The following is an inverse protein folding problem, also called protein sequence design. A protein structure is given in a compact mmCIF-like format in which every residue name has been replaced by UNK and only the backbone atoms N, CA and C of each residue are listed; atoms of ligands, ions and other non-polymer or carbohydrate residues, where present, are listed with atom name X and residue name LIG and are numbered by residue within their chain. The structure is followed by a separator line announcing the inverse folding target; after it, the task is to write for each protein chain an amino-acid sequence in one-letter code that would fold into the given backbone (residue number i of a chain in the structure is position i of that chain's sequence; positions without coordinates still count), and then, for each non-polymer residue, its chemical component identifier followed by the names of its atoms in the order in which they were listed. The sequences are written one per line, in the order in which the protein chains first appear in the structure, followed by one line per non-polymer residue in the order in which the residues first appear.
data_IF_865364889610
#
_entry.id   IF_865364889610
#
_cell.length_a   1.000
_cell.length_b   1.000
_cell.length_c   1.000
_cell.angle_alpha   90.00
_cell.angle_beta   90.00
_cell.angle_gamma   90.00
#
_symmetry.space_group_name_H-M   'P 1'
#
loop_
_entity.id
_entity.type
_entity.pdbx_description
1 polymer ?
#
# COMPACT_ATOMS: atom_id res chain seq x y z
N UNK A 1 -26.76 -42.68 -39.66
CA UNK A 1 -27.06 -41.00 -39.73
C UNK A 1 -27.46 -40.46 -38.67
N UNK A 2 -26.59 -40.36 -37.78
CA UNK A 2 -26.18 -38.67 -37.22
C UNK A 2 -27.20 -37.91 -37.46
N UNK A 3 -27.90 -37.15 -36.15
CA UNK A 3 -26.77 -36.94 -35.01
C UNK A 3 -28.03 -36.55 -33.89
N UNK A 4 -27.27 -36.18 -32.86
CA UNK A 4 -28.01 -35.83 -31.29
C UNK A 4 -28.47 -34.83 -30.83
N UNK A 5 -29.81 -34.43 -30.76
CA UNK A 5 -30.29 -33.42 -30.15
C UNK A 5 -29.63 -32.44 -29.46
N UNK A 6 -29.59 -31.24 -29.94
CA UNK A 6 -28.09 -30.46 -28.61
C UNK A 6 -29.26 -29.77 -27.55
N UNK A 7 -28.79 -30.28 -26.46
CA UNK A 7 -29.21 -29.96 -25.04
C UNK A 7 -28.98 -28.53 -25.00
N UNK A 8 -29.71 -26.83 -25.33
CA UNK A 8 -29.49 -25.76 -25.09
C UNK A 8 -29.53 -25.52 -23.09
N UNK A 9 -28.21 -25.77 -23.07
CA UNK A 9 -28.07 -25.99 -21.46
C UNK A 9 -28.11 -23.98 -21.24
N UNK A 10 -28.30 -23.49 -20.62
CA UNK A 10 -28.80 -22.10 -20.43
C UNK A 10 -27.15 -21.81 -19.50
N UNK A 11 -26.22 -20.77 -19.99
CA UNK A 11 -25.28 -20.91 -19.61
C UNK A 11 -25.05 -20.05 -18.04
N UNK A 12 -24.35 -20.68 -17.33
CA UNK A 12 -25.02 -19.75 -15.82
C UNK A 12 -24.18 -18.60 -15.34
N UNK A 13 -23.10 -18.04 -16.61
CA UNK A 13 -22.24 -16.46 -16.34
C UNK A 13 -22.86 -15.46 -16.21
N UNK A 14 -24.19 -15.06 -15.90
CA UNK A 14 -24.82 -13.74 -15.60
C UNK A 14 -25.12 -14.20 -14.03
N UNK A 15 -24.18 -14.13 -13.56
CA UNK A 15 -24.01 -13.66 -12.26
C UNK A 15 -23.47 -12.35 -12.02
N UNK A 16 -24.10 -11.15 -11.31
CA UNK A 16 -23.74 -9.76 -10.83
C UNK A 16 -23.81 -10.15 -9.59
N UNK A 17 -22.14 -10.76 -9.41
CA UNK A 17 -21.72 -10.78 -8.00
C UNK A 17 -20.92 -9.22 -7.63
N UNK A 18 -21.07 -8.78 -6.50
CA UNK A 18 -20.28 -7.73 -6.13
C UNK A 18 -18.69 -8.23 -5.48
N UNK A 19 -17.78 -8.08 -6.16
CA UNK A 19 -16.53 -9.09 -6.18
C UNK A 19 -15.94 -8.49 -4.88
N UNK A 20 -16.27 -9.51 -3.61
CA UNK A 20 -15.46 -9.67 -2.47
C UNK A 20 -14.36 -10.58 -2.78
N UNK A 21 -12.96 -9.79 -3.30
CA UNK A 21 -12.28 -10.86 -3.13
C UNK A 21 -10.88 -10.25 -4.74
N UNK A 22 -11.31 -9.52 -5.38
CA UNK A 22 -10.70 -8.79 -6.60
C UNK A 22 -9.17 -8.11 -5.69
N UNK A 23 -8.27 -8.52 -5.45
CA UNK A 23 -7.25 -7.39 -5.22
C UNK A 23 -6.67 -6.25 -6.01
N UNK A 24 -6.65 -5.25 -5.55
CA UNK A 24 -6.51 -3.81 -6.55
C UNK A 24 -5.18 -3.91 -7.10
N UNK A 25 -4.77 -2.99 -8.07
CA UNK A 25 -3.71 -3.01 -7.99
C UNK A 25 -2.22 -3.11 -7.08
N UNK A 26 -2.96 -1.94 -6.63
CA UNK A 26 -1.93 -1.32 -4.82
C UNK A 26 -1.93 -2.77 -4.14
N UNK A 27 -2.31 -3.84 -4.13
CA UNK A 27 -2.45 -4.66 -3.89
C UNK A 27 -1.72 -5.85 -4.46
N UNK A 28 -1.41 -5.82 -5.41
CA UNK A 28 -0.57 -6.49 -6.43
C UNK A 28 1.21 -6.59 -6.81
N UNK A 29 1.01 -5.33 -6.08
CA UNK A 29 2.52 -4.83 -5.82
C UNK A 29 3.61 -5.21 -5.38
N UNK A 30 4.87 -6.05 -5.49
CA UNK A 30 5.48 -6.60 -4.70
C UNK A 30 6.40 -6.02 -3.29
N UNK A 31 6.88 -6.93 -2.63
CA UNK A 31 6.84 -6.79 -1.22
C UNK A 31 7.84 -5.58 -1.19
N UNK A 32 8.97 -5.39 -2.14
CA UNK A 32 9.70 -4.47 -2.11
C UNK A 32 9.40 -3.27 -1.88
N UNK A 33 7.70 -2.67 -2.46
CA UNK A 33 6.69 -1.91 -2.09
C UNK A 33 6.50 -1.51 -0.91
N UNK A 34 6.30 -2.53 -0.21
CA UNK A 34 5.09 -2.85 1.05
C UNK A 34 5.71 -1.52 2.05
N UNK A 35 7.06 -0.93 2.13
CA UNK A 35 6.77 0.14 3.14
C UNK A 35 6.50 1.22 2.52
N UNK A 36 5.96 1.46 1.18
CA UNK A 36 5.79 2.32 0.34
C UNK A 36 4.25 2.52 0.33
N UNK A 37 3.96 1.64 0.40
CA UNK A 37 2.24 1.14 0.46
C UNK A 37 1.53 1.76 2.05
N UNK A 38 2.48 1.17 2.80
CA UNK A 38 1.98 1.60 4.42
C UNK A 38 1.98 2.47 4.75
N UNK A 39 3.14 3.70 3.81
CA UNK A 39 3.07 4.92 4.39
C UNK A 39 1.87 5.46 3.72
N UNK A 40 1.82 5.25 2.48
CA UNK A 40 0.45 5.83 1.97
C UNK A 40 -0.76 5.24 2.39
N UNK A 41 -0.80 3.89 2.94
CA UNK A 41 -2.42 3.80 3.97
C UNK A 41 -1.81 4.78 5.10
N UNK A 42 -1.33 4.88 5.93
CA UNK A 42 -1.07 6.16 7.08
C UNK A 42 -0.72 7.62 6.59
N UNK A 43 -1.11 7.71 5.38
CA UNK A 43 -1.43 9.17 4.69
C UNK A 43 -2.95 9.40 4.32
N UNK A 44 -3.13 8.26 4.06
CA UNK A 44 -4.67 7.96 3.18
C UNK A 44 -5.69 7.95 4.73
N UNK A 45 -5.50 7.49 5.94
CA UNK A 45 -6.04 6.92 7.05
C UNK A 45 -5.79 8.54 7.91
N UNK A 46 -4.57 9.12 8.06
CA UNK A 46 -4.35 10.44 8.57
C UNK A 46 -5.13 11.85 7.98
N UNK A 47 -5.58 11.61 6.69
CA UNK A 47 -6.35 12.64 6.06
C UNK A 47 -5.85 13.88 5.58
N UNK A 48 -4.47 14.29 5.85
CA UNK A 48 -3.74 15.42 6.02
C UNK A 48 -3.31 16.12 4.49
N UNK A 49 -3.56 14.74 3.62
CA UNK A 49 -2.72 15.27 2.02
C UNK A 49 -4.07 14.63 0.96
N UNK A 50 -4.02 15.53 -0.10
CA UNK A 50 -4.72 15.18 -0.88
C UNK A 50 -4.65 13.39 -1.51
N UNK A 51 -5.47 13.18 -2.15
CA UNK A 51 -5.34 11.61 -2.84
C UNK A 51 -4.13 11.69 -3.79
N UNK A 52 -4.66 12.37 -4.40
CA UNK A 52 -3.82 13.08 -5.60
C UNK A 52 -2.35 12.82 -5.25
N UNK A 53 -2.01 13.52 -4.25
CA UNK A 53 -0.37 13.61 -3.36
C UNK A 53 0.02 12.25 -3.66
N UNK A 54 -1.00 11.82 -2.52
CA UNK A 54 -0.55 10.47 -2.01
C UNK A 54 0.10 9.41 -2.87
N UNK A 55 -0.69 9.17 -3.98
CA UNK A 55 -0.59 8.73 -5.51
C UNK A 55 0.82 9.14 -6.33
N UNK A 56 1.44 10.17 -5.97
CA UNK A 56 2.21 10.26 -6.45
C UNK A 56 3.71 10.13 -6.21
N UNK A 57 3.26 10.38 -4.84
CA UNK A 57 4.65 9.59 -3.50
C UNK A 57 5.13 8.25 -4.11
N UNK A 58 3.91 7.67 -3.45
CA UNK A 58 3.69 6.10 -3.70
C UNK A 58 4.38 5.86 -5.33
N UNK A 59 3.75 6.28 -6.67
CA UNK A 59 4.36 5.99 -7.81
C UNK A 59 5.49 6.61 -7.81
N UNK A 60 5.96 7.58 -7.30
CA UNK A 60 7.73 8.02 -7.19
C UNK A 60 8.40 6.41 -6.24
N UNK A 61 8.00 6.51 -5.60
CA UNK A 61 8.73 4.83 -4.68
C UNK A 61 8.44 3.77 -5.85
N UNK A 62 7.21 3.26 -5.96
CA UNK A 62 7.15 2.36 -7.23
C UNK A 62 7.98 1.91 -8.39
N UNK A 63 8.10 3.48 -9.07
CA UNK A 63 9.20 3.44 -10.02
C UNK A 63 10.54 3.39 -9.83
N UNK A 64 10.84 3.37 -8.22
CA UNK A 64 12.32 3.76 -8.13
C UNK A 64 12.51 2.10 -7.98
N UNK A 65 11.79 1.50 -7.72
CA UNK A 65 11.95 -0.02 -7.95
C UNK A 65 11.75 -1.32 -8.59
N UNK A 66 11.28 -0.39 -9.67
CA UNK A 66 11.27 -0.79 -11.16
C UNK A 66 10.14 -1.49 -11.38
N UNK A 67 8.94 -1.05 -10.97
CA UNK A 67 7.70 -1.94 -10.61
C UNK A 67 6.59 -0.66 -11.44
N UNK A 68 5.62 -1.22 -11.73
CA UNK A 68 4.94 -0.57 -12.79
C UNK A 68 3.65 0.66 -12.22
N UNK A 69 3.55 1.75 -11.96
CA UNK A 69 3.11 2.59 -11.92
C UNK A 69 1.07 2.66 -11.71
N UNK A 70 0.59 2.52 -10.51
CA UNK A 70 -0.84 2.54 -10.33
C UNK A 70 -1.58 3.78 -10.74
N UNK A 71 -2.93 2.98 -11.17
CA UNK A 71 -3.72 4.44 -12.12
C UNK A 71 -4.06 5.04 -10.54
N UNK A 72 -5.00 6.33 -10.80
CA UNK A 72 -5.36 6.87 -10.27
C UNK A 72 -6.95 6.26 -9.48
N UNK A 73 -7.67 5.61 -10.54
CA UNK A 73 -9.02 4.75 -10.30
C UNK A 73 -8.90 4.08 -9.31
N UNK A 74 -7.44 2.70 -9.37
CA UNK A 74 -6.84 1.66 -8.86
C UNK A 74 -7.02 2.28 -7.36
N UNK A 75 -6.03 3.75 -7.25
CA UNK A 75 -5.90 4.05 -5.92
C UNK A 75 -6.75 4.76 -5.42
N UNK A 76 -7.34 5.52 -5.63
CA UNK A 76 -9.18 6.21 -5.31
C UNK A 76 -10.11 4.58 -4.37
N UNK A 77 -10.11 3.51 -4.95
CA UNK A 77 -10.93 2.18 -4.62
C UNK A 77 -10.39 2.00 -3.26
N UNK A 78 -8.80 1.92 -3.54
CA UNK A 78 -7.75 0.97 -2.31
C UNK A 78 -7.97 2.69 -1.07
N UNK A 79 -7.78 3.42 -1.52
CA UNK A 79 -7.92 4.38 -0.14
C UNK A 79 -9.33 4.31 0.50
N UNK A 80 -10.71 4.30 -0.35
CA UNK A 80 -11.85 4.14 0.15
C UNK A 80 -12.02 2.91 1.07
N UNK A 81 -11.62 2.13 0.52
CA UNK A 81 -11.61 0.66 1.17
C UNK A 81 -10.78 0.74 2.93
N UNK A 82 -9.74 1.05 2.41
CA UNK A 82 -8.85 1.35 3.44
C UNK A 82 -9.75 2.23 5.03
N UNK A 83 -10.01 3.64 4.37
CA UNK A 83 -10.86 4.37 5.40
C UNK A 83 -12.20 3.64 5.95
N UNK A 84 -12.40 2.83 5.12
CA UNK A 84 -13.69 1.80 5.32
C UNK A 84 -13.71 0.79 6.46
N UNK A 85 -12.74 -0.31 6.14
CA UNK A 85 -12.22 -1.19 6.92
C UNK A 85 -11.20 -1.35 7.73
N UNK A 86 -10.45 -0.23 7.38
CA UNK A 86 -9.19 -0.34 7.75
C UNK A 86 -7.97 -0.59 7.08
N UNK A 87 -6.80 -0.63 7.32
CA UNK A 87 -5.39 -0.86 6.88
C UNK A 87 -4.59 -1.53 7.93
N UNK A 88 -4.61 -2.68 7.49
CA UNK A 88 -3.35 -4.03 7.87
C UNK A 88 -2.39 -3.97 7.40
N UNK A 89 -1.17 -3.04 8.73
CA UNK A 89 0.19 -3.35 7.66
C UNK A 89 0.55 -4.62 6.89
N UNK A 90 1.31 -3.93 5.58
CA UNK A 90 1.42 -5.11 5.36
C UNK A 90 2.93 -5.67 5.37
N UNK A 91 3.70 -4.63 5.82
CA UNK A 91 5.06 -5.13 6.32
C UNK A 91 5.38 -5.92 7.51
N UNK A 92 5.93 -6.68 7.24
CA UNK A 92 7.07 -7.30 8.59
C UNK A 92 8.49 -6.09 8.45
N UNK A 93 8.05 -5.43 7.69
CA UNK A 93 9.27 -4.47 7.55
C UNK A 93 9.51 -3.35 9.18
N UNK A 94 10.66 -2.77 9.35
CA UNK A 94 10.88 -1.98 10.17
C UNK A 94 10.90 -0.67 9.94
N UNK A 95 9.79 0.31 10.72
CA UNK A 95 10.46 1.69 9.50
C UNK A 95 11.34 1.81 9.74
N UNK A 96 11.13 2.90 8.61
CA UNK A 96 12.52 3.86 8.46
C UNK A 96 13.46 4.49 9.06
N UNK A 97 14.36 4.03 9.40
CA UNK A 97 14.91 4.22 10.95
C UNK A 97 15.64 6.42 10.86
N UNK A 98 14.94 6.82 11.41
CA UNK A 98 15.77 8.18 10.89
C UNK A 98 17.45 7.85 11.34
N UNK A 99 18.09 8.05 10.65
CA UNK A 99 19.68 8.55 10.86
C UNK A 99 19.61 10.00 11.76
N UNK A 100 19.95 10.19 13.21
CA UNK A 100 19.93 11.61 13.70
C UNK A 100 21.59 11.50 14.02
N UNK A 101 21.77 12.66 13.36
CA UNK A 101 23.29 12.88 13.90
C UNK A 101 23.33 13.55 15.03
N UNK A 102 24.22 12.87 16.21
CA UNK A 102 24.36 14.18 17.40
C UNK A 102 25.71 14.31 17.56
N UNK A 103 26.22 15.83 18.31
CA UNK A 103 27.63 15.87 18.37
C UNK A 103 28.02 15.69 20.30
N UNK A 104 29.11 14.74 19.68
CA UNK A 104 29.82 13.70 21.19
C UNK A 104 30.03 15.17 21.72
N UNK A 105 29.43 15.42 23.28
CA UNK A 105 30.01 16.49 24.35
C UNK A 105 31.26 16.20 24.83
N UNK A 106 31.66 15.06 24.99
CA UNK A 106 33.41 14.87 25.10
C UNK A 106 34.32 15.21 23.89
N UNK A 107 34.33 14.97 22.65
CA UNK A 107 35.20 15.49 21.65
C UNK A 107 34.73 16.03 20.71
N UNK A 108 33.33 16.55 20.28
CA UNK A 108 33.02 16.84 19.38
C UNK A 108 32.42 17.01 18.24
N UNK A 109 33.11 15.54 18.53
CA UNK A 109 32.58 14.21 16.98
C UNK A 109 31.32 14.10 16.45
N UNK A 110 31.02 14.14 15.50
CA UNK A 110 29.55 13.83 15.06
C UNK A 110 29.29 12.18 15.14
N UNK A 111 28.64 11.53 15.98
CA UNK A 111 28.16 10.12 15.78
C UNK A 111 26.85 9.92 15.10
N UNK A 112 26.77 9.11 14.40
CA UNK A 112 25.58 8.65 13.84
C UNK A 112 24.54 7.85 15.06
N UNK A 113 23.49 7.99 15.08
CA UNK A 113 22.70 7.08 15.98
C UNK A 113 21.18 6.76 14.94
N UNK A 114 21.17 5.62 15.76
CA UNK A 114 19.83 5.32 14.79
C UNK A 114 18.82 5.23 16.13
N UNK A 115 17.45 5.91 15.93
CA UNK A 115 16.34 6.01 16.99
C UNK A 115 15.18 5.35 16.09
N UNK A 116 14.65 4.45 16.94
CA UNK A 116 13.68 4.26 16.55
C UNK A 116 12.13 4.99 17.24
N UNK A 117 12.01 5.44 16.37
CA UNK A 117 10.41 6.70 16.66
C UNK A 117 9.44 5.53 17.03
N UNK A 118 9.44 4.60 18.61
CA UNK A 118 8.82 4.41 19.20
C UNK A 118 7.22 5.31 19.52
N UNK A 119 5.85 5.36 19.07
CA UNK A 119 4.98 5.82 19.64
C UNK A 119 4.67 5.61 21.00
N UNK A 120 5.25 5.70 22.31
CA UNK A 120 4.94 5.51 23.58
C UNK A 120 5.15 6.58 24.08
N UNK A 121 3.93 7.60 24.54
CA UNK A 121 2.69 7.34 25.40
C UNK A 121 3.56 7.88 26.64
N UNK A 122 3.33 8.92 26.84
CA UNK A 122 3.54 9.26 28.29
C UNK A 122 2.32 10.55 28.83
N UNK A 123 2.15 10.62 30.26
CA UNK A 123 2.42 10.23 31.21
C UNK A 123 1.14 9.83 31.67
#
# INVERSE_FOLDING_TARGET
MTRPVSTDRPSPDKASAGKRGQLCSVELLPTAADAAVDAAADAVLARKRTQQDILLDLNLAVVAIGAKTIAPSSFNRWATRIRRDGYVRRSGAVPALKTVTFRCPHCGGDVSGVVETSARGTP
#
